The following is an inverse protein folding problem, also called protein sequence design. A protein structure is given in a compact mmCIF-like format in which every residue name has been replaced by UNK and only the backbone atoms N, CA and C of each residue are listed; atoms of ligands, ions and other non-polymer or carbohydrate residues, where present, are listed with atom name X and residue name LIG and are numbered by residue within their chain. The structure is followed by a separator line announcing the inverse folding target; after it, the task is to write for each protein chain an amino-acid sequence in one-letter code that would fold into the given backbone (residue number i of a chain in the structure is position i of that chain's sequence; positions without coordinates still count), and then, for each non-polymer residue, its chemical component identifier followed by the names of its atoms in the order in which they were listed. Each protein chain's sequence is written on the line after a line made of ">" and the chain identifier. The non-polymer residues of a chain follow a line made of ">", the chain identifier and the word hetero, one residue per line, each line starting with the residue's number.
data_IF_363834547416
#
_entry.id   IF_363834547416
#
_cell.length_a   1.000
_cell.length_b   1.000
_cell.length_c   1.000
_cell.angle_alpha   90.00
_cell.angle_beta   90.00
_cell.angle_gamma   90.00
#
_symmetry.space_group_name_H-M   'P 1'
#
loop_
_entity.id
_entity.type
_entity.pdbx_description
1 polymer ?
#
# COMPACT_ATOMS: atom_id res chain seq x y z
N UNK A 1 -6.22 8.66 10.75
CA UNK A 1 -5.55 7.94 10.29
C UNK A 1 -5.74 6.62 10.71
N UNK A 2 -6.20 5.11 9.88
CA UNK A 2 -6.67 3.50 10.30
C UNK A 2 -5.23 3.14 11.25
N UNK A 3 -5.62 2.58 12.33
CA UNK A 3 -4.60 1.69 12.99
C UNK A 3 -4.33 0.46 12.05
N UNK A 4 -3.13 0.35 12.29
CA UNK A 4 -2.14 -0.36 11.03
C UNK A 4 -2.41 -2.19 11.62
N UNK A 5 -2.72 -2.48 12.77
CA UNK A 5 -2.95 -3.57 12.90
C UNK A 5 -4.40 -4.27 12.86
N UNK A 6 -5.18 -3.30 12.69
CA UNK A 6 -6.61 -3.76 12.11
C UNK A 6 -6.50 -3.89 10.71
N UNK A 7 -5.66 -3.07 9.57
CA UNK A 7 -5.92 -3.41 8.69
C UNK A 7 -5.33 -4.20 8.36
N UNK A 8 -4.15 -5.04 8.86
CA UNK A 8 -3.03 -5.82 9.12
C UNK A 8 -4.46 -7.39 8.98
N UNK A 9 -4.79 -7.25 10.34
CA UNK A 9 -6.11 -8.63 10.67
C UNK A 9 -6.84 -8.57 9.43
N UNK A 10 -7.89 -7.41 8.88
CA UNK A 10 -8.56 -7.44 7.63
C UNK A 10 -7.94 -8.10 6.72
N UNK A 11 -6.77 -7.20 6.26
CA UNK A 11 -6.12 -8.04 4.97
C UNK A 11 -5.48 -9.37 4.90
N UNK A 12 -5.43 -9.65 6.16
CA UNK A 12 -4.79 -11.15 6.41
C UNK A 12 -6.00 -12.15 6.40
N UNK A 13 -6.81 -11.55 6.87
CA UNK A 13 -8.33 -12.39 7.06
C UNK A 13 -8.97 -12.86 5.09
N UNK A 14 -9.00 -11.46 4.56
CA UNK A 14 -9.53 -11.24 3.33
C UNK A 14 -8.36 -12.27 2.40
N UNK A 15 -7.25 -11.88 2.84
CA UNK A 15 -6.15 -12.26 1.65
C UNK A 15 -6.18 -13.37 1.58
N UNK A 16 -6.73 -14.41 3.03
CA UNK A 16 -5.84 -15.48 3.44
C UNK A 16 -7.39 -16.77 2.78
N UNK A 17 -8.32 -16.16 2.54
CA UNK A 17 -9.30 -16.45 2.20
C UNK A 17 -9.65 -16.74 0.76
N UNK A 18 -9.08 -15.37 0.37
CA UNK A 18 -8.92 -15.31 -1.76
C UNK A 18 -7.80 -16.72 -1.57
N UNK A 19 -6.59 -16.22 -0.95
CA UNK A 19 -5.55 -17.20 -1.30
C UNK A 19 -5.69 -18.84 -1.17
N UNK A 20 -6.38 -18.88 -0.20
CA UNK A 20 -6.68 -20.65 0.44
C UNK A 20 -8.13 -21.14 -0.29
N UNK A 21 -9.18 -20.25 -1.28
CA UNK A 21 -10.15 -20.46 -2.00
C UNK A 21 -11.27 -21.06 -0.53
N UNK A 22 -11.13 -20.45 0.56
CA UNK A 22 -11.49 -20.75 1.68
C UNK A 22 -10.99 -22.53 1.54
N UNK A 23 -9.84 -22.72 1.46
CA UNK A 23 -9.47 -24.12 2.66
C UNK A 23 -9.23 -23.54 3.84
N UNK A 24 -9.16 -22.44 4.27
CA UNK A 24 -9.01 -21.66 5.21
C UNK A 24 -9.58 -20.53 5.92
N UNK A 25 -9.55 -19.84 6.89
CA UNK A 25 -10.24 -18.92 7.16
C UNK A 25 -9.96 -18.08 8.31
N UNK A 26 -9.92 -16.70 8.99
CA UNK A 26 -9.41 -15.81 9.51
C UNK A 26 -10.72 -16.02 11.03
N UNK A 27 -10.52 -16.40 11.91
CA UNK A 27 -11.28 -16.41 13.21
C UNK A 27 -10.75 -15.40 14.34
N UNK A 28 -11.54 -14.04 14.94
CA UNK A 28 -11.16 -13.58 15.57
C UNK A 28 -11.03 -14.43 17.36
N UNK A 29 -9.92 -13.76 17.70
CA UNK A 29 -9.69 -15.01 19.40
C UNK A 29 -10.47 -15.00 19.98
N UNK A 30 -10.94 -15.88 21.14
CA UNK A 30 -11.96 -16.03 21.66
C UNK A 30 -11.27 -15.89 22.79
N UNK A 31 -12.24 -15.21 23.72
CA UNK A 31 -11.39 -14.79 24.89
C UNK A 31 -10.90 -15.84 25.55
N UNK A 32 -9.37 -15.56 26.06
CA UNK A 32 -8.31 -16.02 26.65
C UNK A 32 -8.55 -16.32 28.24
N UNK A 33 -9.15 -16.50 29.07
CA UNK A 33 -9.14 -16.06 30.63
C UNK A 33 -7.95 -16.04 31.31
N UNK A 34 -6.65 -15.96 31.15
CA UNK A 34 -5.52 -15.40 31.74
C UNK A 34 -5.19 -14.20 31.59
N UNK A 35 -5.74 -13.19 32.46
CA UNK A 35 -5.22 -11.71 32.54
C UNK A 35 -5.53 -10.91 31.60
N UNK A 36 -6.58 -11.13 30.74
CA UNK A 36 -7.24 -10.18 29.67
C UNK A 36 -6.20 -10.62 28.68
N UNK A 37 -5.50 -11.39 28.15
CA UNK A 37 -4.45 -11.77 27.23
C UNK A 37 -4.78 -12.41 25.91
N UNK A 38 -5.20 -11.19 25.29
CA UNK A 38 -5.62 -11.44 23.59
C UNK A 38 -4.41 -11.57 22.63
N UNK A 39 -4.37 -12.38 21.55
CA UNK A 39 -3.64 -13.02 20.46
C UNK A 39 -4.23 -11.64 19.34
N UNK A 40 -3.29 -11.68 18.27
CA UNK A 40 -3.90 -11.16 17.26
C UNK A 40 -5.08 -12.03 16.72
N UNK A 41 -4.92 -13.47 16.59
CA UNK A 41 -6.04 -13.83 15.75
C UNK A 41 -5.86 -15.20 15.11
N UNK A 42 -6.85 -16.28 15.15
CA UNK A 42 -6.42 -17.89 14.54
C UNK A 42 -6.68 -17.94 13.06
N UNK A 43 -5.52 -18.80 12.67
CA UNK A 43 -6.11 -19.02 10.96
C UNK A 43 -6.87 -20.54 11.66
N UNK A 44 -7.94 -20.37 11.40
CA UNK A 44 -9.04 -21.91 11.09
C UNK A 44 -8.58 -22.57 9.62
N UNK A 45 -8.55 -23.73 9.61
CA UNK A 45 -8.07 -24.63 8.64
C UNK A 45 -9.60 -25.61 8.11
N UNK A 46 -9.78 -24.91 7.04
CA UNK A 46 -11.40 -25.76 6.87
C UNK A 46 -11.31 -27.01 6.16
N UNK A 47 -10.04 -26.43 4.70
CA UNK A 47 -9.32 -27.30 3.57
C UNK A 47 -7.99 -27.74 3.50
N UNK A 48 -8.16 -28.51 4.36
CA UNK A 48 -6.24 -28.88 5.01
C UNK A 48 -5.29 -29.16 3.41
N UNK A 49 -6.23 -29.56 2.83
CA UNK A 49 -5.57 -30.54 1.16
C UNK A 49 -4.90 -28.83 0.15
N UNK A 50 -6.26 -28.14 0.45
CA UNK A 50 -5.98 -26.78 -0.38
C UNK A 50 -4.67 -25.92 0.01
N UNK A 51 -4.04 -26.82 0.88
CA UNK A 51 -2.80 -25.53 0.95
C UNK A 51 -1.46 -26.43 0.99
N UNK A 52 -1.64 -27.50 0.34
CA UNK A 52 -0.07 -28.64 0.45
C UNK A 52 0.11 -27.91 -0.91
N UNK A 53 -0.74 -26.62 -2.12
CA UNK A 53 0.79 -26.66 -3.27
C UNK A 53 0.98 -25.49 -3.21
N UNK A 54 0.35 -24.34 -2.36
CA UNK A 54 1.25 -23.03 -1.90
C UNK A 54 2.25 -22.87 -1.53
N UNK A 55 3.01 -21.80 -1.68
CA UNK A 55 4.45 -21.48 -0.85
C UNK A 55 4.06 -21.84 0.68
N UNK A 56 5.18 -21.92 1.31
CA UNK A 56 5.56 -21.82 2.46
C UNK A 56 4.95 -20.18 3.01
N UNK A 57 4.38 -20.02 4.12
CA UNK A 57 4.47 -21.29 5.14
C UNK A 57 2.94 -21.91 4.90
N UNK A 58 2.35 -21.53 4.16
CA UNK A 58 0.59 -22.24 4.08
C UNK A 58 0.43 -23.63 4.16
N UNK A 59 1.74 -24.60 3.83
CA UNK A 59 1.49 -25.95 3.41
C UNK A 59 1.80 -26.79 5.36
N UNK A 60 2.33 -25.56 6.57
CA UNK A 60 2.30 -26.00 7.98
C UNK A 60 1.46 -25.89 7.90
N UNK A 61 0.44 -25.27 7.65
CA UNK A 61 -1.13 -25.18 8.37
C UNK A 61 -1.65 -26.55 8.23
N UNK A 62 -1.75 -27.13 7.17
CA UNK A 62 -2.45 -28.21 7.04
C UNK A 62 -2.49 -29.79 7.38
N UNK A 63 -1.89 -29.38 8.64
CA UNK A 63 -2.02 -30.43 9.71
C UNK A 63 -2.59 -30.38 11.01
N UNK A 64 -2.89 -29.25 10.98
CA UNK A 64 -3.63 -28.03 12.42
C UNK A 64 -5.05 -28.10 11.89
N UNK A 65 -5.84 -27.72 12.76
CA UNK A 65 -7.57 -27.20 12.51
C UNK A 65 -7.31 -26.02 12.89
N UNK A 66 -6.47 -25.64 13.74
CA UNK A 66 -6.33 -23.87 13.76
C UNK A 66 -4.78 -23.52 14.14
N UNK A 67 -4.43 -22.23 13.90
CA UNK A 67 -2.47 -21.68 13.89
C UNK A 67 -3.02 -20.34 15.08
N UNK A 68 -2.50 -20.39 15.45
CA UNK A 68 -2.12 -19.06 16.41
C UNK A 68 -1.61 -18.25 15.80
N UNK A 69 -1.84 -16.60 15.67
CA UNK A 69 -1.28 -15.67 15.09
C UNK A 69 -1.04 -14.35 15.77
N UNK A 70 0.71 -14.49 15.64
CA UNK A 70 0.91 -13.13 16.23
C UNK A 70 1.74 -12.34 15.53
N UNK A 71 1.01 -11.13 14.92
CA UNK A 71 1.27 -10.12 13.96
C UNK A 71 2.28 -8.90 14.74
N UNK A 72 3.34 -9.16 14.11
CA UNK A 72 4.33 -7.17 14.62
C UNK A 72 4.44 -6.54 13.18
N UNK A 73 4.08 -5.73 13.25
CA UNK A 73 4.12 -4.96 12.31
C UNK A 73 5.67 -3.60 12.11
N UNK A 74 6.00 -2.80 11.59
CA UNK A 74 6.67 -2.15 11.58
C UNK A 74 6.80 -0.75 12.49
N UNK A 75 7.47 -0.80 12.98
CA UNK A 75 7.45 0.21 14.56
C UNK A 75 7.54 -0.83 16.09
N UNK A 76 6.63 -2.01 16.07
CA UNK A 76 6.75 -2.73 16.81
C UNK A 76 7.29 -3.56 17.07
N UNK A 77 8.43 -3.11 17.94
CA UNK A 77 9.12 -4.61 18.60
C UNK A 77 8.85 -5.82 19.21
N UNK A 78 9.03 -6.63 18.62
CA UNK A 78 8.96 -8.28 18.79
C UNK A 78 10.36 -8.35 19.44
N UNK A 79 10.45 -8.17 21.15
CA UNK A 79 11.43 -7.95 22.16
C UNK A 79 11.07 -9.69 22.20
N UNK A 80 11.93 -10.00 23.37
CA UNK A 80 11.82 -11.21 24.22
C UNK A 80 10.67 -11.73 24.91
N UNK A 81 10.41 -10.46 25.64
CA UNK A 81 8.76 -10.46 26.40
C UNK A 81 7.84 -10.68 25.43
N UNK A 82 7.81 -10.27 24.14
CA UNK A 82 6.46 -10.12 23.49
C UNK A 82 6.68 -11.37 23.39
N UNK A 83 7.63 -12.33 22.77
CA UNK A 83 7.57 -14.10 22.33
C UNK A 83 7.37 -14.51 23.75
N UNK A 84 7.80 -14.34 24.94
CA UNK A 84 7.03 -15.17 25.71
C UNK A 84 5.77 -15.08 25.98
N UNK A 85 4.83 -13.45 25.97
CA UNK A 85 3.83 -13.85 26.03
C UNK A 85 2.86 -14.23 25.05
N UNK A 86 3.70 -14.08 24.03
CA UNK A 86 2.97 -15.60 22.52
C UNK A 86 2.55 -17.02 23.08
N UNK A 87 3.86 -17.30 23.20
CA UNK A 87 4.18 -19.01 23.81
C UNK A 87 3.42 -18.79 25.37
N UNK A 88 3.00 -18.04 26.53
CA UNK A 88 1.51 -17.80 27.40
C UNK A 88 0.32 -17.98 27.10
N UNK A 89 0.16 -17.33 25.72
CA UNK A 89 -1.05 -17.63 25.19
C UNK A 89 -1.24 -18.81 24.67
N UNK A 90 -0.34 -18.97 23.94
CA UNK A 90 -0.66 -20.28 23.08
C UNK A 90 -0.93 -21.56 24.27
N UNK A 91 -0.07 -22.03 25.37
CA UNK A 91 -0.31 -22.43 26.66
C UNK A 91 -1.47 -22.55 26.71
N UNK A 92 -2.21 -21.36 27.40
CA UNK A 92 -3.44 -20.97 28.04
C UNK A 92 -4.46 -21.37 26.52
N UNK A 93 -4.40 -21.68 25.56
CA UNK A 93 -5.62 -22.30 24.46
C UNK A 93 -5.65 -23.51 24.51
N UNK A 94 -3.75 -24.21 24.83
CA UNK A 94 -3.60 -25.55 24.95
C UNK A 94 -4.68 -25.95 26.27
N UNK A 95 -4.57 -25.27 27.17
CA UNK A 95 -5.30 -25.96 28.35
C UNK A 95 -6.62 -25.17 28.20
N UNK A 96 -7.32 -24.31 27.69
CA UNK A 96 -8.31 -24.21 27.22
C UNK A 96 -9.19 -25.58 26.25
N UNK A 97 -8.37 -26.20 25.30
CA UNK A 97 -9.23 -27.09 25.04
C UNK A 97 -8.70 -28.02 24.93
N UNK A 98 -7.95 -28.27 26.06
CA UNK A 98 -8.11 -29.88 26.98
C UNK A 98 -9.07 -29.97 27.67
N UNK A 99 -9.48 -28.58 28.56
CA UNK A 99 -10.69 -28.46 29.40
C UNK A 99 -12.16 -28.84 28.64
N UNK A 100 -12.20 -28.10 27.27
CA UNK A 100 -13.15 -28.05 27.23
C UNK A 100 -13.60 -29.31 26.38
N UNK A 101 -12.51 -30.65 26.32
CA UNK A 101 -12.17 -31.47 25.50
C UNK A 101 -12.34 -31.87 24.11
N UNK A 102 -11.73 -30.81 23.61
CA UNK A 102 -12.44 -30.72 21.81
C UNK A 102 -11.36 -31.83 20.89
N UNK A 103 -12.29 -32.21 20.14
CA UNK A 103 -11.90 -33.46 19.63
C UNK A 103 -10.90 -32.97 18.59
N UNK A 104 -11.03 -31.92 18.51
CA UNK A 104 -10.47 -31.48 16.67
C UNK A 104 -9.19 -31.63 17.06
N UNK A 105 -8.84 -30.72 18.45
CA UNK A 105 -7.06 -30.66 18.90
C UNK A 105 -6.33 -32.10 18.88
N UNK A 106 -5.00 -31.54 17.74
CA UNK A 106 -4.37 -32.65 18.05
C UNK A 106 -3.19 -32.91 18.77
N UNK A 107 -3.26 -32.15 19.95
CA UNK A 107 -2.16 -32.43 20.93
C UNK A 107 -1.04 -31.35 21.02
N UNK A 108 -1.13 -30.10 19.57
CA UNK A 108 -0.66 -29.22 20.47
C UNK A 108 -1.05 -27.90 19.86
N UNK A 109 -0.86 -26.90 20.37
CA UNK A 109 -1.33 -25.52 19.32
C UNK A 109 -0.21 -25.20 18.44
N UNK A 110 -0.12 -25.08 17.32
CA UNK A 110 0.83 -24.20 16.39
C UNK A 110 0.77 -22.54 16.87
N UNK A 111 1.90 -22.11 16.60
CA UNK A 111 1.68 -20.50 16.82
C UNK A 111 2.89 -20.00 15.40
N UNK A 112 2.27 -19.02 14.83
CA UNK A 112 3.12 -18.24 13.76
C UNK A 112 3.84 -17.15 14.53
N UNK A 113 4.58 -16.48 14.58
CA UNK A 113 5.30 -15.44 14.69
C UNK A 113 5.59 -14.36 12.95
N UNK A 114 4.84 -13.36 12.94
CA UNK A 114 5.08 -12.64 12.14
C UNK A 114 5.71 -11.29 12.29
N UNK A 115 6.38 -10.88 12.01
CA UNK A 115 7.55 -9.80 11.93
C UNK A 115 8.40 -9.72 10.65
N UNK A 116 8.80 -8.61 10.60
CA UNK A 116 9.59 -7.68 9.92
C UNK A 116 10.78 -8.81 9.39
N UNK A 117 11.67 -8.76 10.22
CA UNK A 117 13.05 -9.72 10.60
C UNK A 117 13.11 -10.89 11.69
N UNK A 118 13.57 -11.80 11.24
CA UNK A 118 14.12 -12.74 12.33
C UNK A 118 15.57 -12.01 13.44
N UNK A 119 15.03 -11.29 14.64
CA UNK A 119 15.76 -10.87 15.47
C UNK A 119 16.92 -11.38 16.00
N UNK A 120 17.92 -10.76 15.85
CA UNK A 120 19.65 -11.40 16.33
C UNK A 120 19.44 -12.40 17.70
N UNK A 121 19.08 -11.86 18.79
CA UNK A 121 18.34 -12.42 19.98
C UNK A 121 18.25 -13.95 19.61
N UNK A 122 17.17 -13.95 18.90
CA UNK A 122 16.37 -15.49 18.65
C UNK A 122 17.60 -15.66 17.96
N UNK A 123 18.60 -15.72 17.08
CA UNK A 123 18.99 -15.99 16.24
C UNK A 123 20.43 -16.56 17.19
N UNK A 124 20.83 -16.06 17.53
CA UNK A 124 21.80 -17.04 19.30
C UNK A 124 21.29 -17.32 20.03
N UNK A 125 20.42 -17.76 20.68
CA UNK A 125 19.82 -18.34 21.79
C UNK A 125 19.28 -19.61 21.05
N UNK A 126 18.42 -19.35 20.01
CA UNK A 126 18.06 -20.54 19.53
C UNK A 126 18.20 -21.17 18.32
N UNK A 127 19.65 -20.63 17.60
CA UNK A 127 19.75 -21.32 16.46
C UNK A 127 18.67 -21.79 15.50
N UNK A 128 17.86 -21.02 15.02
CA UNK A 128 16.30 -21.36 14.40
C UNK A 128 17.01 -22.71 12.90
N UNK A 129 15.75 -23.51 12.68
CA UNK A 129 15.99 -24.27 11.91
C UNK A 129 15.66 -23.46 10.26
N UNK A 130 16.45 -23.18 9.18
CA UNK A 130 15.64 -22.56 8.39
C UNK A 130 14.88 -23.72 7.54
N UNK A 131 13.52 -23.15 6.42
CA UNK A 131 12.83 -23.96 6.11
C UNK A 131 13.00 -23.11 4.81
N UNK A 132 12.27 -22.64 3.82
CA UNK A 132 11.92 -21.60 2.84
C UNK A 132 12.56 -20.11 3.29
N UNK A 133 12.84 -19.19 2.25
CA UNK A 133 12.95 -18.12 2.25
C UNK A 133 11.60 -17.54 3.08
N UNK A 134 12.60 -16.85 4.55
CA UNK A 134 11.74 -16.29 5.45
C UNK A 134 11.10 -17.23 6.11
N UNK A 135 11.12 -18.58 6.41
CA UNK A 135 10.25 -18.95 7.33
C UNK A 135 11.61 -20.01 8.29
N UNK A 136 11.46 -19.84 9.51
CA UNK A 136 12.49 -20.03 10.57
C UNK A 136 11.77 -21.14 11.54
N UNK A 137 12.00 -22.34 12.06
CA UNK A 137 11.63 -23.15 12.93
C UNK A 137 12.16 -22.82 14.21
N UNK A 138 11.78 -22.34 15.63
CA UNK A 138 12.10 -22.12 16.61
C UNK A 138 12.08 -23.94 17.50
N UNK A 139 12.91 -23.92 17.94
CA UNK A 139 13.07 -25.15 18.92
C UNK A 139 13.60 -25.03 20.18
N UNK A 140 12.69 -25.90 21.05
CA UNK A 140 13.02 -27.65 21.22
C UNK A 140 11.28 -27.76 20.84
N UNK A 141 10.90 -28.69 20.89
CA UNK A 141 9.57 -29.26 19.90
C UNK A 141 8.44 -28.91 21.02
N UNK A 142 8.64 -29.19 22.47
CA UNK A 142 7.68 -28.35 23.32
C UNK A 142 7.19 -26.83 23.57
N UNK A 143 8.09 -26.44 22.89
CA UNK A 143 7.80 -24.66 22.67
C UNK A 143 7.82 -24.37 20.97
N UNK A 144 8.18 -25.21 20.36
CA UNK A 144 8.38 -25.19 18.80
C UNK A 144 7.38 -23.84 17.97
N UNK A 145 7.48 -23.00 17.38
CA UNK A 145 6.82 -22.29 16.83
C UNK A 145 7.70 -21.57 15.28
N UNK A 146 6.66 -21.69 14.59
CA UNK A 146 7.34 -20.63 13.33
C UNK A 146 7.56 -19.01 13.50
N UNK A 147 8.94 -18.70 12.80
CA UNK A 147 9.27 -17.55 12.70
C UNK A 147 8.79 -17.23 11.47
N UNK A 148 8.00 -15.93 11.11
CA UNK A 148 8.09 -15.31 9.41
C UNK A 148 8.51 -14.09 9.30
N UNK A 149 9.64 -14.42 8.77
CA UNK A 149 10.22 -12.87 8.60
C UNK A 149 9.79 -12.03 7.28
N UNK A 150 9.05 -11.37 7.16
CA UNK A 150 8.07 -10.91 6.41
C UNK A 150 9.01 -10.30 5.00
N UNK A 151 10.22 -9.68 5.60
CA UNK A 151 11.30 -8.78 4.46
C UNK A 151 11.92 -10.04 3.60
N UNK A 152 11.94 -11.33 4.69
CA UNK A 152 12.69 -12.16 3.17
C UNK A 152 11.89 -12.68 2.53
N UNK A 153 10.23 -12.81 2.49
CA UNK A 153 9.69 -13.22 1.57
C UNK A 153 9.25 -13.24 0.25
N UNK A 154 9.26 -14.13 -0.47
CA UNK A 154 8.99 -13.53 -1.84
C UNK A 154 7.89 -12.57 -1.85
N UNK A 155 7.36 -11.92 -3.52
CA UNK A 155 6.63 -10.97 -3.44
C UNK A 155 5.41 -12.09 -4.54
N UNK A 156 5.00 -12.63 -3.91
CA UNK A 156 3.76 -13.44 -4.54
C UNK A 156 2.35 -13.28 -4.20
N UNK A 157 1.27 -13.61 -4.58
CA UNK A 157 -0.34 -12.85 -4.29
C UNK A 157 -0.37 -14.00 -2.92
N UNK A 158 0.10 -14.85 -2.96
CA UNK A 158 -0.39 -16.11 -1.91
C UNK A 158 0.23 -15.72 -0.82
N UNK A 159 1.63 -14.97 -0.56
CA UNK A 159 1.95 -14.41 0.51
C UNK A 159 1.71 -13.46 1.09
N UNK A 160 0.66 -12.16 0.00
CA UNK A 160 0.23 -11.06 0.46
C UNK A 160 -0.16 -11.05 2.68
N UNK A 161 -0.72 -11.58 2.71
CA UNK A 161 -1.56 -11.79 4.60
C UNK A 161 -0.03 -11.63 5.31
N UNK A 162 1.28 -12.19 4.98
CA UNK A 162 2.60 -12.27 5.70
C UNK A 162 3.56 -10.45 5.25
N UNK A 163 3.14 -10.35 4.49
CA UNK A 163 4.26 -9.46 3.50
C UNK A 163 3.74 -7.76 4.21
N UNK A 164 2.31 -7.66 4.75
CA UNK A 164 1.57 -6.78 5.02
C UNK A 164 2.58 -5.90 6.63
N UNK A 165 3.76 -7.45 7.49
CA UNK A 165 4.64 -7.31 8.53
C UNK A 165 6.21 -6.27 7.64
N UNK A 166 6.23 -6.40 6.41
CA UNK A 166 7.07 -5.98 5.92
C UNK A 166 7.57 -4.50 6.64
N UNK A 167 8.86 -3.73 6.97
CA UNK A 167 9.39 -2.66 6.93
C UNK A 167 10.35 -2.17 6.45
N UNK A 168 10.58 -0.84 6.24
CA UNK A 168 11.78 0.42 5.63
C UNK A 168 11.38 0.24 3.75
N UNK A 169 12.63 -0.32 3.07
CA UNK A 169 12.38 -0.67 1.73
C UNK A 169 11.72 -1.42 0.86
N UNK A 170 11.71 -2.62 2.01
CA UNK A 170 11.00 -3.78 2.02
C UNK A 170 9.06 -3.39 1.76
N UNK A 171 9.24 -2.86 2.52
CA UNK A 171 7.62 -2.14 2.74
C UNK A 171 7.19 -1.64 1.51
N UNK A 172 8.35 -0.38 1.36
CA UNK A 172 7.92 0.26 -0.14
C UNK A 172 8.22 -0.49 -1.35
N UNK A 173 8.99 -1.31 -1.46
CA UNK A 173 8.91 -2.82 -2.62
C UNK A 173 7.36 -3.32 -2.94
N UNK A 174 7.28 -3.63 -1.51
CA UNK A 174 5.72 -4.41 -1.53
C UNK A 174 4.33 -3.62 -2.15
N UNK A 175 4.88 -2.10 -1.37
CA UNK A 175 3.29 -1.11 -1.62
C UNK A 175 3.43 -0.77 -2.99
N UNK A 176 4.10 -0.79 -3.74
CA UNK A 176 4.33 -0.70 -5.28
C UNK A 176 4.12 -1.63 -5.86
N UNK A 177 4.53 -3.03 -5.44
CA UNK A 177 4.07 -3.87 -6.42
C UNK A 177 2.54 -4.38 -5.87
N UNK A 178 2.22 -4.43 -5.14
CA UNK A 178 0.37 -4.76 -4.53
C UNK A 178 -0.67 -3.64 -4.98
N UNK A 179 0.11 -2.76 -5.25
CA UNK A 179 -1.34 -1.53 -5.07
C UNK A 179 -1.71 -2.09 -6.76
N UNK A 180 -0.88 -2.04 -7.65
CA UNK A 180 -1.96 -2.44 -8.99
C UNK A 180 -2.78 -3.29 -8.92
N UNK A 181 -2.47 -4.49 -8.18
CA UNK A 181 -3.64 -5.91 -7.85
C UNK A 181 -4.46 -5.75 -7.02
N UNK A 182 -4.77 -4.43 -6.36
CA UNK A 182 -5.87 -4.42 -5.15
C UNK A 182 -6.66 -3.17 -6.05
N UNK A 183 -8.26 -3.28 -4.92
CA UNK A 183 -8.83 -2.39 -5.46
C UNK A 183 -8.83 -0.92 -4.79
N UNK A 184 -8.58 0.25 -5.78
CA UNK A 184 -8.26 1.26 -5.44
C UNK A 184 -8.40 1.65 -3.55
N UNK A 185 -9.74 1.41 -3.28
CA UNK A 185 -9.78 1.66 -1.38
C UNK A 185 -9.36 0.92 -0.90
N UNK A 186 -8.82 -0.41 -0.75
CA UNK A 186 -8.17 -1.24 -0.48
C UNK A 186 -6.39 -0.33 -0.54
N UNK A 187 -6.06 0.08 -1.35
CA UNK A 187 -5.04 0.77 -1.69
C UNK A 187 -4.65 2.12 -0.76
N UNK A 188 -5.82 2.89 -0.58
CA UNK A 188 -6.05 3.46 0.48
C UNK A 188 -5.66 4.00 1.80
N UNK A 189 -6.48 2.55 2.30
CA UNK A 189 -6.31 1.99 3.49
C UNK A 189 -4.97 1.34 3.86
N UNK A 190 -4.32 0.94 2.85
CA UNK A 190 -2.79 0.55 2.98
C UNK A 190 -2.22 2.31 3.01
N UNK A 191 -2.62 3.09 2.42
CA UNK A 191 -1.77 4.30 2.39
C UNK A 191 -2.16 5.29 4.11
N UNK A 192 -3.40 4.72 4.73
CA UNK A 192 -3.37 5.56 5.91
C UNK A 192 -2.80 4.82 6.64
N UNK A 193 -2.57 3.26 6.79
CA UNK A 193 -2.08 2.29 7.53
C UNK A 193 -0.44 2.01 8.10
N UNK A 194 0.09 1.89 6.90
CA UNK A 194 1.11 1.57 6.98
C UNK A 194 2.45 2.64 6.60
N UNK A 195 3.67 2.19 7.83
CA UNK A 195 4.36 3.43 7.61
C UNK A 195 5.28 3.04 6.11
N UNK A 196 4.72 3.47 5.78
CA UNK A 196 6.10 3.45 4.32
C UNK A 196 6.20 4.54 3.77
N UNK A 197 7.48 4.58 3.31
CA UNK A 197 8.26 6.09 3.00
C UNK A 197 7.29 6.87 2.18
N UNK A 198 7.05 8.22 2.57
CA UNK A 198 6.63 9.36 2.09
C UNK A 198 7.06 9.64 0.37
N UNK A 199 8.18 9.30 -0.19
CA UNK A 199 8.07 9.13 -2.20
C UNK A 199 7.10 8.26 -2.47
N UNK A 200 6.75 7.26 -1.50
CA UNK A 200 6.35 5.97 -2.07
C UNK A 200 4.65 5.95 -1.79
N UNK A 201 3.97 7.12 -1.01
CA UNK A 201 2.69 7.36 -0.61
C UNK A 201 2.10 8.57 -1.79
N UNK A 202 3.57 9.23 -2.14
CA UNK A 202 3.17 10.59 -3.50
C UNK A 202 3.07 9.63 -4.37
N UNK A 203 3.82 8.97 -4.66
CA UNK A 203 3.88 7.77 -6.35
C UNK A 203 2.51 7.03 -6.41
N UNK A 204 2.29 6.68 -5.17
CA UNK A 204 1.23 5.55 -5.26
C UNK A 204 -0.25 6.30 -5.44
N UNK A 205 -0.29 7.54 -4.65
CA UNK A 205 -1.47 8.47 -4.99
C UNK A 205 -1.43 9.12 -6.19
N UNK A 206 -0.73 9.42 -6.50
CA UNK A 206 -0.54 10.28 -8.25
C UNK A 206 -0.67 8.79 -9.31
N UNK A 207 -0.16 7.91 -9.33
CA UNK A 207 -0.33 6.85 -9.98
C UNK A 207 -2.30 6.30 -10.43
N UNK A 208 -3.05 6.54 -9.01
CA UNK A 208 -4.19 5.79 -9.46
C UNK A 208 -4.75 6.84 -10.14
N UNK A 209 -4.71 8.58 -9.88
CA UNK A 209 -5.15 9.55 -10.44
C UNK A 209 -6.36 9.46 -9.63
N UNK A 210 -7.49 10.72 -10.27
CA UNK A 210 -9.45 10.94 -9.73
C UNK A 210 -9.84 9.69 -9.66
N UNK A 211 -10.44 9.09 -8.22
CA UNK A 211 -11.96 8.24 -8.52
C UNK A 211 -12.69 8.86 -8.71
N UNK A 212 -13.63 7.56 -9.62
CA UNK A 212 -15.41 8.15 -10.08
C UNK A 212 -16.27 7.74 -8.64
N UNK A 213 -15.65 7.45 -8.04
CA UNK A 213 -17.02 7.28 -6.36
C UNK A 213 -16.10 9.14 -5.54
N UNK A 214 -17.32 9.53 -5.36
CA UNK A 214 -16.89 10.82 -4.53
C UNK A 214 -16.42 10.49 -3.02
N UNK A 215 -16.74 9.53 -2.34
CA UNK A 215 -16.17 9.09 -1.01
C UNK A 215 -14.95 8.82 -1.13
N UNK A 216 -14.52 7.65 -2.02
CA UNK A 216 -13.09 7.17 -2.27
C UNK A 216 -12.27 8.43 -3.10
N UNK A 217 -12.69 9.47 -2.99
CA UNK A 217 -12.27 10.76 -4.10
C UNK A 217 -12.03 11.70 -2.67
N UNK A 218 -12.85 12.11 -1.71
CA UNK A 218 -12.96 12.89 -0.66
C UNK A 218 -11.76 12.14 0.26
N UNK A 219 -11.70 11.01 0.47
CA UNK A 219 -10.74 10.05 0.98
C UNK A 219 -9.25 10.51 0.74
N UNK A 220 -9.37 9.92 -0.60
CA UNK A 220 -7.77 10.52 -1.87
C UNK A 220 -7.34 11.69 -1.29
N UNK A 221 -8.07 12.73 -1.33
CA UNK A 221 -8.14 14.41 -1.14
C UNK A 221 -7.52 14.35 0.42
N UNK A 222 -8.10 13.58 1.57
CA UNK A 222 -7.78 13.69 2.53
C UNK A 222 -6.31 13.30 3.24
N UNK A 223 -5.72 12.47 2.37
CA UNK A 223 -4.18 12.15 2.39
C UNK A 223 -3.76 12.72 1.75
N UNK A 224 -3.78 13.22 0.80
CA UNK A 224 -2.91 14.42 -0.03
C UNK A 224 -2.78 15.81 0.47
N UNK A 225 -3.98 15.95 1.33
CA UNK A 225 -3.14 17.13 2.46
C UNK A 225 -2.21 17.04 3.47
N UNK A 226 -2.83 15.69 4.13
CA UNK A 226 -2.26 15.23 5.22
C UNK A 226 -0.82 15.34 4.71
N UNK A 227 -0.49 14.72 3.34
CA UNK A 227 0.70 14.77 3.39
C UNK A 227 1.12 16.34 2.66
N UNK A 228 0.98 16.91 2.38
CA UNK A 228 1.12 18.43 2.20
C UNK A 228 1.52 19.04 3.06
N UNK A 229 0.77 18.89 4.49
CA UNK A 229 0.58 19.43 5.55
C UNK A 229 2.24 19.80 6.26
N UNK A 230 2.34 17.77 6.54
CA UNK A 230 3.57 17.22 6.70
C UNK A 230 5.16 17.49 5.80
N UNK A 231 4.84 18.28 4.53
CA UNK A 231 5.81 18.55 3.81
C UNK A 231 5.87 19.84 3.47
N UNK A 232 6.28 20.59 3.71
CA UNK A 232 6.15 22.02 3.07
C UNK A 232 6.70 22.35 2.05
N UNK A 233 8.03 22.20 2.08
CA UNK A 233 8.91 22.21 0.56
C UNK A 233 8.38 21.36 -0.54
N UNK A 234 7.35 20.56 -0.89
CA UNK A 234 7.16 19.91 -1.57
C UNK A 234 5.86 20.77 -2.06
N UNK A 235 5.01 21.44 -0.98
CA UNK A 235 3.71 22.33 -0.96
C UNK A 235 4.48 23.40 -1.45
N UNK A 236 5.40 24.09 -1.30
CA UNK A 236 5.83 24.95 -1.64
C UNK A 236 6.58 24.53 -3.49
N UNK A 237 6.54 23.89 -3.59
CA UNK A 237 7.33 23.43 -4.96
C UNK A 237 6.16 22.95 -5.96
N UNK A 238 5.44 22.45 -5.56
CA UNK A 238 3.72 22.58 -6.68
C UNK A 238 3.19 23.80 -6.79
N UNK A 239 3.50 24.65 -5.61
CA UNK A 239 2.68 26.14 -5.57
C UNK A 239 3.43 26.45 -6.59
N UNK A 240 4.74 26.60 -6.95
CA UNK A 240 5.83 27.76 -7.98
C UNK A 240 5.74 26.80 -9.09
N UNK A 241 5.61 25.64 -9.13
CA UNK A 241 5.03 24.46 -10.43
C UNK A 241 4.25 25.18 -11.06
N UNK A 242 2.46 25.44 -10.27
CA UNK A 242 1.13 25.52 -10.34
C UNK A 242 1.11 27.13 -11.31
N UNK A 243 1.99 27.89 -10.28
CA UNK A 243 2.59 29.27 -10.76
C UNK A 243 3.18 29.54 -12.09
N UNK A 244 4.10 29.01 -12.51
CA UNK A 244 4.71 28.94 -13.42
C UNK A 244 4.04 28.53 -14.74
N UNK A 245 3.44 27.24 -14.35
CA UNK A 245 2.28 27.11 -15.50
C UNK A 245 1.37 27.77 -15.64
N UNK A 246 0.79 28.48 -14.72
CA UNK A 246 -0.63 29.18 -15.06
C UNK A 246 -0.01 30.85 -15.22
N UNK A 247 1.08 31.36 -15.02
CA UNK A 247 1.77 32.53 -15.89
C UNK A 247 2.19 32.15 -17.25
N UNK A 248 2.18 30.89 -17.89
CA UNK A 248 3.01 30.57 -18.96
C UNK A 248 1.56 30.30 -19.96
N UNK A 249 0.35 29.89 -19.62
CA UNK A 249 -1.08 29.71 -20.02
C UNK A 249 -1.48 31.18 -19.91
N UNK A 250 -1.12 32.24 -19.08
CA UNK A 250 -1.79 33.33 -19.24
C UNK A 250 -1.24 34.32 -20.10
N UNK A 251 -0.14 33.86 -19.99
CA UNK A 251 0.61 34.42 -21.29
C UNK A 251 0.29 34.20 -22.55
N UNK A 252 0.30 33.19 -23.23
CA UNK A 252 -0.27 32.79 -24.00
C UNK A 252 -1.73 33.02 -24.43
N UNK A 253 -2.42 32.90 -23.66
CA UNK A 253 -3.82 33.19 -23.55
C UNK A 253 -3.84 34.71 -24.28
N UNK A 254 -3.65 35.57 -23.09
CA UNK A 254 -3.17 37.03 -23.08
C UNK A 254 -2.72 37.61 -24.70
N UNK A 255 -1.22 37.25 -25.28
CA UNK A 255 -1.10 37.45 -27.03
C UNK A 255 -1.67 37.06 -27.82
N UNK A 256 -2.33 35.85 -27.57
CA UNK A 256 -3.59 35.13 -28.70
C UNK A 256 -4.63 36.36 -28.28
N UNK A 257 -4.99 36.30 -27.31
CA UNK A 257 -6.44 37.48 -27.11
C UNK A 257 -5.91 39.07 -27.77
N UNK A 258 -4.55 39.37 -27.55
CA UNK A 258 -4.11 40.67 -28.15
C UNK A 258 -3.87 40.75 -29.89
N UNK A 259 -3.54 39.20 -30.50
CA UNK A 259 -3.12 38.83 -31.78
C UNK A 259 -4.55 39.14 -32.57
N UNK A 260 -5.85 38.40 -32.14
CA UNK A 260 -6.66 39.29 -32.76
C UNK A 260 -7.33 40.38 -32.74
N UNK A 261 -7.07 41.06 -31.32
CA UNK A 261 -7.84 42.40 -31.49
C UNK A 261 -6.87 43.77 -32.61
N UNK A 262 -5.89 43.40 -32.44
CA UNK A 262 -5.07 43.93 -33.45
C UNK A 262 -5.23 43.60 -35.00
N UNK A 263 -5.26 42.40 -35.11
CA UNK A 263 -6.45 41.94 -36.55
C UNK A 263 -7.20 42.44 -36.98
N UNK A 264 -8.18 42.56 -35.65
CA UNK A 264 -9.79 42.84 -35.86
C UNK A 264 -9.47 44.86 -36.24
N UNK A 265 -8.72 45.69 -35.70
CA UNK A 265 -8.50 46.66 -35.69
C UNK A 265 -7.87 47.46 -37.52
N UNK A 266 -7.32 46.14 -37.66
CA UNK A 266 -6.33 46.08 -38.92
C UNK A 266 -7.23 45.76 -40.40
N UNK A 267 -8.71 45.13 -39.65
CA UNK A 267 -9.65 44.85 -41.01
C UNK A 267 -9.28 43.87 -41.46
N UNK A 268 -8.25 42.62 -40.91
CA UNK A 268 -7.14 41.32 -41.26
C UNK A 268 -8.36 40.25 -40.53
N UNK A 269 -9.65 39.22 -41.82
CA UNK A 269 -10.27 38.52 -41.51
C UNK A 269 -9.87 37.41 -41.37
N UNK A 270 -9.42 36.71 -40.47
CA UNK A 270 -8.77 35.21 -40.31
C UNK A 270 -9.95 34.58 -40.48
N UNK A 271 -9.01 33.31 -41.64
CA UNK A 271 -10.13 32.52 -42.13
C UNK A 271 -10.26 31.37 -41.28
N UNK A 272 -11.32 30.14 -40.78
CA UNK A 272 -11.59 29.18 -39.77
C UNK A 272 -10.06 28.67 -39.44
N UNK A 273 -9.26 27.93 -40.60
CA UNK A 273 -8.37 27.52 -40.62
C UNK A 273 -6.82 28.70 -39.92
N UNK A 274 -6.92 29.83 -40.09
CA UNK A 274 -6.26 30.64 -39.70
C UNK A 274 -6.28 30.86 -38.09
N UNK A 275 -7.52 30.97 -37.66
CA UNK A 275 -8.27 30.97 -36.11
C UNK A 275 -8.17 29.54 -35.62
N UNK A 276 -7.83 28.58 -35.80
CA UNK A 276 -7.57 27.43 -35.53
C UNK A 276 -5.99 27.03 -35.17
N UNK A 277 -5.28 27.30 -36.39
CA UNK A 277 -3.88 27.71 -36.08
C UNK A 277 -3.01 28.27 -35.02
N UNK A 278 -3.72 29.52 -34.97
CA UNK A 278 -3.98 30.68 -34.03
C UNK A 278 -4.19 29.66 -32.58
N UNK A 279 -5.15 29.32 -32.03
CA UNK A 279 -5.34 28.72 -30.95
C UNK A 279 -4.65 27.09 -30.68
N UNK A 280 -4.00 26.76 -31.73
CA UNK A 280 -3.22 25.34 -31.78
C UNK A 280 -1.52 25.88 -31.59
N UNK A 281 -1.19 27.46 -31.27
CA UNK A 281 0.34 27.65 -31.15
C UNK A 281 0.13 27.42 -29.89
N UNK A 282 1.10 26.85 -29.58
CA UNK A 282 1.57 26.58 -27.63
C UNK A 282 2.97 27.52 -27.71
N UNK A 283 3.97 28.07 -28.34
CA UNK A 283 5.24 28.57 -28.68
C UNK A 283 4.62 30.05 -28.58
N UNK A 284 5.05 30.52 -27.52
CA UNK A 284 4.49 32.03 -27.23
C UNK A 284 5.87 32.59 -28.34
N UNK A 285 7.08 32.43 -28.72
CA UNK A 285 8.02 33.27 -29.39
C UNK A 285 7.21 33.54 -30.84
N UNK A 286 6.59 32.52 -31.11
CA UNK A 286 5.79 32.58 -32.62
C UNK A 286 4.21 33.61 -32.28
N UNK A 287 3.38 33.42 -31.43
CA UNK A 287 2.20 34.06 -31.50
C UNK A 287 3.49 35.58 -30.84
N UNK A 288 3.97 35.93 -30.71
CA UNK A 288 4.40 37.39 -30.30
C UNK A 288 4.78 37.80 -31.76
N UNK A 289 6.03 37.46 -32.56
CA UNK A 289 6.28 37.50 -33.94
C UNK A 289 5.01 37.87 -34.83
N UNK A 290 4.20 36.79 -34.62
CA UNK A 290 2.65 37.20 -35.44
C UNK A 290 1.70 37.99 -34.93
N UNK A 291 1.94 38.79 -33.58
CA UNK A 291 1.40 39.84 -32.91
C UNK A 291 2.25 41.01 -33.47
N UNK A 292 3.51 40.68 -33.80
CA UNK A 292 4.67 41.67 -34.29
C UNK A 292 3.92 42.01 -35.34
N UNK A 293 4.12 41.39 -36.68
CA UNK A 293 3.32 41.37 -37.65
C UNK A 293 2.33 41.98 -37.60
N UNK A 294 1.70 41.45 -37.43
CA UNK A 294 -0.16 41.79 -37.49
C UNK A 294 0.04 43.74 -37.57
N UNK A 295 0.89 44.23 -36.86
CA UNK A 295 1.20 45.70 -36.96
C UNK A 295 1.17 46.34 -37.70
N UNK A 296 2.25 45.80 -39.40
CA UNK A 296 2.15 46.11 -40.17
C UNK A 296 1.64 45.88 -41.87
N UNK A 297 1.22 43.80 -41.42
CA UNK A 297 1.05 43.31 -42.41
C UNK A 297 -0.28 43.76 -43.39
N UNK A 298 -0.06 43.12 -44.70
CA UNK A 298 -1.37 43.70 -45.22
C UNK A 298 -2.34 42.72 -45.77
N UNK A 299 -1.82 41.03 -45.13
CA UNK A 299 -2.85 40.09 -45.71
C UNK A 299 -2.57 39.35 -44.46
N UNK A 300 -3.26 38.48 -43.95
CA UNK A 300 -3.27 37.33 -43.16
C UNK A 300 -2.40 36.20 -42.96
N UNK A 301 -2.09 36.31 -44.43
CA UNK A 301 -0.76 35.07 -45.12
C UNK A 301 0.48 35.43 -44.54
N UNK A 302 1.02 37.02 -44.43
CA UNK A 302 2.10 37.78 -44.21
C UNK A 302 2.34 37.79 -42.80
N UNK A 303 1.21 37.47 -41.77
CA UNK A 303 0.83 37.57 -40.22
C UNK A 303 1.45 36.42 -39.72
N UNK A 304 0.78 35.06 -40.55
CA UNK A 304 1.22 33.57 -39.97
C UNK A 304 2.10 33.25 -40.45
N UNK A 305 3.31 33.64 -41.15
CA UNK A 305 4.47 33.51 -41.96
C UNK A 305 5.53 33.18 -41.14
#
# INVERSE_FOLDING_TARGET
>A
MGQPEQLAQRTFAEETERTTRGAAGWQDPPEIRLDKVTSDGFLVIHRPRGLAHLPEPWPEAQVHDEVMIELKLAGNHLDREAVERALLRRQARQLQRVKEQDASWRGHEPLWLIAPHLPQWLDEVYAPGRGAPGCYWVEPQWQRFLWIAANELPLVDELVPFLLARSGQKLDEFCRWVAPRRPFNWVLTMLECLPMSMPTQEELLWRFGKADDPEVEARRQRILDFLLETSPQKKQQLMSEGRSEGRSEGRLTGVRASLRRVLVSRQLTPSQDDDARIDACTDLATLERWLDRAITATSILDVLR
#
